data_IF_297473512230
#
_entry.id   IF_297473512230
#
_cell.length_a   1.000
_cell.length_b   1.000
_cell.length_c   1.000
_cell.angle_alpha   90.00
_cell.angle_beta   90.00
_cell.angle_gamma   90.00
#
_symmetry.space_group_name_H-M   'P 1'
#
loop_
_entity.id
_entity.type
_entity.pdbx_description
1 polymer ?
#
# COMPACT_ATOMS: atom_id res chain seq x y z
N UNK A 1 -40.60 23.51 18.60
CA UNK A 1 -40.63 23.10 17.31
C UNK A 1 -39.76 21.79 17.27
N UNK A 2 -39.32 21.04 16.36
CA UNK A 2 -38.59 19.95 16.12
C UNK A 2 -37.24 20.43 15.31
N UNK A 3 -37.27 21.76 14.88
CA UNK A 3 -36.34 22.37 14.08
C UNK A 3 -35.51 23.29 15.20
N UNK A 4 -34.30 23.37 15.01
CA UNK A 4 -33.27 23.83 15.73
C UNK A 4 -31.85 24.47 14.47
N UNK A 5 -31.23 25.43 14.68
CA UNK A 5 -30.63 26.33 13.51
C UNK A 5 -28.91 25.44 13.65
N UNK A 6 -28.56 25.41 12.85
CA UNK A 6 -27.33 24.93 12.71
C UNK A 6 -26.26 25.80 13.58
N UNK A 7 -25.70 25.40 14.89
CA UNK A 7 -25.08 26.31 15.81
C UNK A 7 -23.22 26.05 15.85
N UNK A 8 -22.68 26.75 15.79
CA UNK A 8 -21.44 26.68 15.78
C UNK A 8 -20.53 26.96 17.33
N UNK A 9 -20.60 26.27 18.41
CA UNK A 9 -19.91 27.23 19.70
C UNK A 9 -18.37 26.81 19.51
N UNK A 10 -18.02 27.45 20.64
CA UNK A 10 -16.29 27.88 20.41
C UNK A 10 -15.96 27.28 22.15
N UNK A 11 -15.20 26.05 22.01
CA UNK A 11 -14.72 26.14 23.48
C UNK A 11 -12.89 26.74 24.00
N UNK A 12 -13.49 27.07 24.47
CA UNK A 12 -12.40 28.60 25.16
C UNK A 12 -11.23 27.66 26.17
N UNK A 13 -11.41 26.46 26.66
CA UNK A 13 -10.00 25.83 27.26
C UNK A 13 -10.82 24.73 27.24
N UNK A 14 -10.56 23.94 26.04
CA UNK A 14 -11.07 22.62 25.53
C UNK A 14 -10.04 21.44 26.40
N UNK A 15 -9.36 21.84 27.00
CA UNK A 15 -8.37 20.23 27.95
C UNK A 15 -9.23 20.49 29.54
N UNK A 16 -9.74 21.62 29.69
CA UNK A 16 -9.99 21.64 30.78
C UNK A 16 -11.88 21.47 30.77
N UNK A 17 -12.50 21.98 30.26
CA UNK A 17 -14.02 21.60 29.99
C UNK A 17 -14.35 20.44 29.71
N UNK A 18 -14.83 19.61 30.56
CA UNK A 18 -15.41 18.53 30.31
C UNK A 18 -16.69 18.33 29.67
N UNK A 19 -17.55 19.34 29.90
CA UNK A 19 -18.65 19.62 29.08
C UNK A 19 -19.12 19.19 28.16
N UNK A 20 -18.11 19.60 26.82
CA UNK A 20 -17.99 19.66 25.92
C UNK A 20 -18.22 18.57 24.74
N UNK A 21 -17.06 17.38 26.11
CA UNK A 21 -16.74 16.17 25.32
C UNK A 21 -17.99 14.98 25.78
N UNK A 22 -18.16 15.38 26.96
CA UNK A 22 -19.68 14.47 28.41
C UNK A 22 -21.16 14.70 27.30
N UNK A 23 -21.16 15.80 26.86
CA UNK A 23 -22.35 16.15 26.22
C UNK A 23 -22.43 15.55 24.76
N UNK A 24 -23.61 15.17 24.54
CA UNK A 24 -23.94 14.77 22.72
C UNK A 24 -24.83 15.24 22.53
N UNK A 25 -24.57 16.40 21.87
CA UNK A 25 -25.53 17.34 21.44
C UNK A 25 -26.26 16.16 20.18
N UNK A 26 -27.45 15.88 19.71
CA UNK A 26 -28.28 14.79 18.77
C UNK A 26 -28.81 16.15 17.74
N UNK A 27 -28.35 17.08 17.03
CA UNK A 27 -28.39 17.72 16.47
C UNK A 27 -27.66 18.24 15.30
N UNK A 28 -27.60 19.64 14.81
CA UNK A 28 -26.56 20.62 13.98
C UNK A 28 -26.06 21.53 15.03
N UNK A 29 -25.26 20.75 15.85
CA UNK A 29 -24.50 21.51 16.92
C UNK A 29 -23.14 21.05 16.77
N UNK A 30 -21.99 21.92 16.24
CA UNK A 30 -20.61 21.73 16.65
C UNK A 30 -19.74 22.39 16.76
N UNK A 31 -18.78 21.85 17.83
CA UNK A 31 -17.94 22.48 18.76
C UNK A 31 -16.07 22.47 18.24
N UNK A 32 -16.17 24.14 17.91
CA UNK A 32 -14.75 24.03 17.55
C UNK A 32 -13.80 24.38 18.82
N UNK A 33 -12.54 23.32 18.63
CA UNK A 33 -11.70 23.46 19.37
C UNK A 33 -10.03 23.54 19.19
N UNK A 34 -9.38 24.69 19.53
CA UNK A 34 -8.28 24.90 18.92
C UNK A 34 -7.09 24.10 19.98
N UNK A 35 -6.05 24.26 19.13
CA UNK A 35 -4.68 23.42 19.76
C UNK A 35 -3.86 23.79 18.90
N UNK A 36 -2.74 23.98 19.79
CA UNK A 36 -1.40 24.35 19.22
C UNK A 36 -0.51 23.21 18.19
N UNK A 37 -0.40 21.79 19.08
CA UNK A 37 0.08 20.82 18.50
C UNK A 37 -0.49 19.49 18.44
N UNK A 38 -0.31 18.61 17.25
CA UNK A 38 -0.98 17.43 17.53
C UNK A 38 -1.14 16.57 18.34
N UNK A 39 -0.52 16.37 19.38
CA UNK A 39 -0.46 15.17 20.42
C UNK A 39 -1.57 16.01 21.62
N UNK A 40 -1.69 17.50 20.99
CA UNK A 40 -3.07 17.96 21.97
C UNK A 40 -4.43 17.75 21.16
N UNK A 41 -4.55 17.34 19.90
CA UNK A 41 -5.63 17.59 18.94
C UNK A 41 -5.58 15.76 19.18
N UNK A 42 -4.82 14.93 19.62
CA UNK A 42 -4.84 13.49 20.19
C UNK A 42 -5.53 13.89 21.08
N UNK A 43 -5.65 14.59 22.54
CA UNK A 43 -5.54 14.02 23.52
C UNK A 43 -6.93 14.55 23.55
N UNK A 44 -7.78 15.89 23.00
CA UNK A 44 -8.78 15.94 22.96
C UNK A 44 -9.68 15.09 21.92
N UNK A 45 -9.68 14.40 20.94
CA UNK A 45 -10.10 13.74 20.54
C UNK A 45 -10.33 12.54 21.06
N UNK A 46 -9.50 12.10 21.88
CA UNK A 46 -9.60 10.77 23.18
C UNK A 46 -10.48 11.61 24.05
N UNK A 47 -10.85 12.08 24.58
CA UNK A 47 -11.45 12.91 25.86
C UNK A 47 -13.36 12.42 25.29
N UNK A 48 -13.66 12.06 23.89
CA UNK A 48 -14.66 12.07 23.66
C UNK A 48 -14.85 10.22 24.04
N UNK A 49 -14.11 9.82 24.38
CA UNK A 49 -13.99 8.36 25.07
C UNK A 49 -14.91 7.40 24.64
N UNK A 50 -14.95 7.58 23.18
CA UNK A 50 -15.07 6.82 21.72
C UNK A 50 -15.62 6.97 20.86
N UNK A 51 -15.60 7.24 19.61
CA UNK A 51 -16.19 7.76 18.46
C UNK A 51 -16.33 7.08 17.63
N UNK A 52 -17.19 6.96 16.41
CA UNK A 52 -17.66 5.90 15.11
C UNK A 52 -16.88 6.74 14.16
N UNK A 53 -16.31 7.67 14.18
CA UNK A 53 -15.49 8.51 12.99
C UNK A 53 -14.58 9.40 13.13
N UNK A 54 -13.64 9.53 12.46
CA UNK A 54 -12.58 11.09 12.70
C UNK A 54 -12.23 11.04 11.70
N UNK A 55 -12.03 12.48 11.35
CA UNK A 55 -11.22 12.48 10.08
C UNK A 55 -9.98 13.62 10.32
N UNK A 56 -9.15 13.24 9.56
CA UNK A 56 -7.83 14.15 9.32
C UNK A 56 -7.88 14.20 8.11
N UNK A 57 -7.49 15.74 8.18
CA UNK A 57 -7.60 16.88 6.75
C UNK A 57 -5.98 17.27 7.21
N UNK A 58 -5.16 16.68 5.86
CA UNK A 58 -3.46 16.88 6.04
C UNK A 58 -2.99 16.22 4.58
N UNK A 59 -2.22 17.11 4.15
CA UNK A 59 -1.29 17.08 2.90
C UNK A 59 -0.16 16.57 3.37
N UNK A 60 0.19 15.84 4.89
CA UNK A 60 1.44 15.44 4.96
C UNK A 60 1.47 14.01 5.89
N UNK A 61 1.98 13.10 4.76
CA UNK A 61 1.78 11.93 5.25
C UNK A 61 2.41 11.63 6.45
N UNK A 62 3.73 12.69 6.88
CA UNK A 62 4.23 11.79 8.26
C UNK A 62 3.45 12.58 9.46
N UNK A 63 2.52 12.93 9.43
CA UNK A 63 1.26 13.43 10.02
C UNK A 63 0.41 12.56 10.23
N UNK A 64 -0.17 11.91 9.03
CA UNK A 64 -1.09 11.06 8.96
C UNK A 64 -0.66 9.86 9.64
N UNK A 65 1.09 9.39 9.13
CA UNK A 65 1.28 7.82 9.62
C UNK A 65 1.12 8.29 11.09
N UNK A 66 1.91 9.28 11.95
CA UNK A 66 1.57 9.46 13.23
C UNK A 66 0.54 9.18 13.89
N UNK A 67 -0.88 10.05 13.83
CA UNK A 67 -1.72 10.31 14.23
C UNK A 67 -2.62 9.26 13.95
N UNK A 68 -2.77 8.14 13.06
CA UNK A 68 -3.49 6.92 12.70
C UNK A 68 -3.31 5.93 14.08
N UNK A 69 -2.71 5.22 14.19
CA UNK A 69 -2.36 4.32 15.60
C UNK A 69 -2.50 5.15 16.73
N UNK A 70 -2.36 6.88 16.98
CA UNK A 70 -2.98 7.06 17.95
C UNK A 70 -4.66 7.34 18.56
N UNK A 71 -4.90 7.55 17.26
CA UNK A 71 -6.39 8.17 16.84
C UNK A 71 -7.09 6.71 16.86
N UNK A 72 -6.43 5.59 16.43
CA UNK A 72 -7.29 4.23 16.06
C UNK A 72 -7.67 3.93 17.75
N UNK A 73 -7.50 3.84 18.71
CA UNK A 73 -8.05 3.58 20.15
C UNK A 73 -9.02 4.09 20.51
N UNK A 74 -9.48 4.93 19.81
CA UNK A 74 -10.83 5.76 20.72
C UNK A 74 -11.64 6.18 18.95
N UNK A 75 -11.40 5.37 18.00
CA UNK A 75 -11.92 6.06 16.44
C UNK A 75 -12.41 4.21 15.79
N UNK A 76 -13.67 4.17 15.57
CA UNK A 76 -13.70 2.98 14.72
C UNK A 76 -13.23 3.28 13.59
N UNK A 77 -13.76 4.43 12.73
CA UNK A 77 -12.74 4.61 11.29
C UNK A 77 -12.16 6.02 10.78
N UNK A 78 -11.49 5.95 10.90
CA UNK A 78 -10.61 7.42 10.09
C UNK A 78 -10.27 7.76 8.88
N UNK A 79 -11.40 8.43 8.57
CA UNK A 79 -10.63 9.26 7.00
C UNK A 79 -9.60 10.10 6.86
N UNK A 80 -9.00 10.00 5.97
CA UNK A 80 -7.53 10.80 6.05
C UNK A 80 -7.95 11.43 4.39
N UNK A 81 -7.94 12.47 5.02
CA UNK A 81 -8.65 13.39 3.43
C UNK A 81 -7.45 14.75 3.31
N UNK A 82 -7.21 14.43 2.19
CA UNK A 82 -5.87 15.35 1.35
C UNK A 82 -6.28 15.94 -0.04
N UNK A 83 -5.71 16.21 -1.04
CA UNK A 83 -6.12 16.96 -1.82
C UNK A 83 -6.25 15.50 -3.69
N UNK A 84 -5.52 14.76 -2.94
CA UNK A 84 -5.94 13.44 -3.57
C UNK A 84 -7.24 12.38 -3.64
N UNK A 85 -7.37 12.72 -2.36
CA UNK A 85 -8.85 11.81 -2.00
C UNK A 85 -9.57 12.76 -2.14
N UNK A 86 -9.78 13.92 -1.97
CA UNK A 86 -10.76 14.96 -1.98
C UNK A 86 -12.00 15.23 -2.79
N UNK A 87 -11.51 14.79 -3.88
CA UNK A 87 -13.15 14.63 -5.40
C UNK A 87 -13.52 13.39 -5.22
N UNK A 88 -12.92 12.00 -4.83
CA UNK A 88 -13.28 10.90 -4.61
C UNK A 88 -13.70 10.11 -4.04
N UNK A 89 -13.74 10.38 -2.82
CA UNK A 89 -14.31 10.50 -1.19
C UNK A 89 -15.81 10.20 -0.68
N UNK A 90 -15.98 9.12 -0.61
CA UNK A 90 -17.37 8.95 -0.45
C UNK A 90 -17.91 9.91 1.06
N UNK A 91 -16.70 10.81 1.79
CA UNK A 91 -17.04 11.45 3.02
C UNK A 91 -17.14 10.27 4.07
N UNK A 92 -16.76 11.11 5.37
CA UNK A 92 -16.89 9.89 6.95
C UNK A 92 -18.17 9.39 6.85
N UNK A 93 -19.27 9.72 6.67
CA UNK A 93 -20.72 9.36 6.86
C UNK A 93 -20.48 8.12 5.98
N UNK A 94 -19.80 7.67 4.88
CA UNK A 94 -20.53 6.45 3.99
C UNK A 94 -18.87 5.56 4.24
N UNK A 95 -18.60 4.57 4.88
CA UNK A 95 -18.08 3.19 4.62
C UNK A 95 -17.57 2.46 3.52
N UNK A 96 -16.67 2.24 3.42
CA UNK A 96 -16.72 1.42 1.96
C UNK A 96 -17.46 0.19 2.49
N UNK A 97 -18.39 -0.89 1.56
CA UNK A 97 -18.71 -2.48 2.19
C UNK A 97 -17.99 -3.50 2.68
N UNK A 98 -16.50 -3.11 2.10
CA UNK A 98 -15.65 -4.13 2.73
C UNK A 98 -14.53 -3.87 3.86
N UNK A 99 -14.89 -2.48 4.26
CA UNK A 99 -14.44 -2.05 5.45
C UNK A 99 -14.83 -2.83 6.61
N UNK A 100 -14.01 -3.47 7.52
CA UNK A 100 -14.43 -3.68 9.11
C UNK A 100 -13.85 -3.03 9.76
N UNK A 101 -14.45 -2.47 10.98
CA UNK A 101 -14.21 -1.31 12.57
C UNK A 101 -14.50 -1.65 12.94
N UNK A 102 -14.58 -1.49 14.47
CA UNK A 102 -15.48 -1.84 15.58
C UNK A 102 -15.88 0.22 16.25
N UNK A 103 -17.12 -0.14 17.14
CA UNK A 103 -17.02 1.01 18.13
C UNK A 103 -16.50 0.92 18.89
N UNK A 104 -15.30 1.83 19.35
CA UNK A 104 -15.11 2.14 20.59
C UNK A 104 -15.47 2.80 21.71
N UNK A 105 -15.48 2.21 22.79
CA UNK A 105 -15.82 3.20 23.93
C UNK A 105 -17.12 3.24 24.11
N UNK A 106 -17.42 4.20 24.11
CA UNK A 106 -19.35 4.92 24.32
C UNK A 106 -19.78 4.91 22.67
N UNK A 107 -19.21 5.15 21.91
CA UNK A 107 -19.74 4.61 20.30
C UNK A 107 -20.34 3.04 20.19
N UNK A 108 -20.40 2.38 21.26
CA UNK A 108 -20.64 1.28 21.17
C UNK A 108 -20.91 0.07 19.91
N UNK A 109 -21.19 -0.81 19.76
CA UNK A 109 -20.65 -2.11 18.53
C UNK A 109 -19.88 -2.85 18.48
N UNK A 110 -19.78 -4.20 18.06
CA UNK A 110 -19.50 -5.56 18.26
C UNK A 110 -19.53 -6.55 17.61
N UNK A 111 -19.03 -7.77 17.21
CA UNK A 111 -19.20 -8.76 16.36
C UNK A 111 -19.22 -10.02 18.00
N UNK A 112 -20.78 -10.66 18.42
CA UNK A 112 -21.11 -11.65 19.15
C UNK A 112 -19.75 -12.64 18.78
N UNK A 113 -18.87 -13.78 20.00
CA UNK A 113 -18.04 -14.26 19.28
C UNK A 113 -18.01 -15.27 20.73
N UNK A 114 -17.37 -16.66 19.73
CA UNK A 114 -16.50 -17.75 20.16
C UNK A 114 -15.41 -17.66 20.13
N UNK A 115 -14.09 -18.54 20.68
CA UNK A 115 -13.03 -18.84 20.08
C UNK A 115 -12.31 -17.49 19.73
N UNK A 116 -11.55 -17.89 18.62
CA UNK A 116 -10.61 -16.95 18.03
C UNK A 116 -11.02 -15.78 17.87
N UNK A 117 -12.65 -15.56 17.08
CA UNK A 117 -13.51 -14.26 16.99
C UNK A 117 -13.86 -13.51 18.10
N UNK A 118 -13.49 -14.00 19.62
CA UNK A 118 -13.89 -13.41 21.04
C UNK A 118 -12.41 -12.37 20.86
N UNK A 119 -11.47 -13.21 20.77
CA UNK A 119 -10.28 -12.85 21.07
C UNK A 119 -10.11 -11.25 20.38
N UNK A 120 -10.42 -11.75 18.25
CA UNK A 120 -10.10 -10.59 17.78
C UNK A 120 -11.54 -9.08 17.90
N UNK A 121 -12.84 -9.55 18.44
CA UNK A 121 -13.74 -8.87 19.05
C UNK A 121 -13.01 -7.73 20.11
N UNK A 122 -12.21 -8.15 20.88
CA UNK A 122 -11.76 -7.71 22.58
C UNK A 122 -10.71 -6.89 21.67
N UNK A 123 -10.41 -6.67 20.46
CA UNK A 123 -9.23 -5.99 19.71
C UNK A 123 -9.34 -5.10 19.03
N UNK A 124 -9.32 -3.43 19.08
CA UNK A 124 -10.23 -2.31 18.55
C UNK A 124 -9.40 -2.30 17.50
N UNK A 125 -10.65 -2.75 15.81
CA UNK A 125 -10.58 -2.23 14.95
C UNK A 125 -10.93 -0.99 14.15
N UNK A 126 -10.12 -0.29 13.72
CA UNK A 126 -10.07 1.31 12.77
C UNK A 126 -10.08 0.89 11.34
N UNK A 127 -10.87 0.97 10.75
CA UNK A 127 -10.70 1.59 9.32
C UNK A 127 -10.36 2.60 8.55
N UNK A 128 -9.28 2.71 7.77
CA UNK A 128 -8.65 3.33 7.33
C UNK A 128 -9.14 3.71 6.21
N UNK A 129 -9.47 5.22 5.53
CA UNK A 129 -9.54 5.75 4.41
C UNK A 129 -8.45 6.98 3.74
N UNK A 130 -7.79 6.97 2.59
CA UNK A 130 -7.21 7.52 2.60
C UNK A 130 -6.50 7.13 0.71
N UNK A 131 -5.98 8.51 0.04
CA UNK A 131 -5.18 8.62 -1.10
C UNK A 131 -4.12 7.59 -0.86
N UNK A 132 -3.75 6.24 -1.92
CA UNK A 132 -2.67 5.52 -1.55
C UNK A 132 -1.18 5.95 -1.17
N UNK A 133 -1.11 7.62 -1.20
CA UNK A 133 0.29 7.72 -0.69
C UNK A 133 0.11 8.26 0.61
N UNK A 134 -1.45 8.50 1.47
CA UNK A 134 -1.67 8.47 2.82
C UNK A 134 -1.71 7.30 3.51
N UNK A 135 -2.44 6.32 2.44
CA UNK A 135 -2.21 4.34 3.42
C UNK A 135 -0.52 4.03 2.91
N UNK A 136 -0.08 4.22 2.16
CA UNK A 136 1.18 3.77 2.13
C UNK A 136 1.95 4.52 3.16
N UNK A 137 1.92 5.23 4.00
CA UNK A 137 2.76 6.13 4.95
C UNK A 137 2.37 5.68 6.30
N UNK A 138 0.57 5.16 6.49
CA UNK A 138 0.00 5.19 7.57
C UNK A 138 0.12 3.10 7.64
N UNK A 139 0.49 2.40 6.38
CA UNK A 139 0.67 0.98 6.66
C UNK A 139 1.95 0.91 6.67
N UNK A 140 3.22 1.91 6.54
CA UNK A 140 4.26 1.48 6.00
C UNK A 140 5.09 0.95 4.99
N UNK A 141 4.14 0.60 4.46
CA UNK A 141 3.88 -0.39 2.82
C UNK A 141 3.60 0.43 1.51
N UNK A 142 4.06 0.16 0.35
CA UNK A 142 3.90 0.79 -0.80
C UNK A 142 2.70 0.31 -0.95
N UNK A 143 1.94 1.07 -1.83
CA UNK A 143 0.13 1.26 -2.20
C UNK A 143 0.38 1.64 -3.38
N UNK A 144 -0.09 0.81 -4.62
CA UNK A 144 -0.06 0.94 -5.91
C UNK A 144 -1.12 2.03 -6.09
N UNK A 145 -0.34 3.42 -7.26
CA UNK A 145 -1.09 4.69 -7.05
C UNK A 145 -0.68 5.30 -6.01
N UNK A 146 0.59 4.94 -5.45
CA UNK A 146 0.95 6.02 -4.22
C UNK A 146 1.84 6.40 -4.90
N UNK A 147 2.72 7.63 -4.67
CA UNK A 147 3.53 8.51 -5.27
C UNK A 147 4.92 8.09 -5.30
N UNK A 148 6.00 7.41 -6.25
CA UNK A 148 7.20 6.84 -5.93
C UNK A 148 8.12 7.80 -6.09
N UNK A 149 9.70 7.32 -6.09
CA UNK A 149 10.85 8.15 -5.77
C UNK A 149 11.56 7.67 -6.60
N UNK A 150 12.20 8.28 -7.45
CA UNK A 150 13.04 7.93 -8.26
C UNK A 150 14.42 8.96 -7.72
N UNK A 151 15.38 9.04 -7.69
CA UNK A 151 16.08 9.62 -6.92
C UNK A 151 17.33 9.52 -7.85
N UNK A 152 17.11 8.96 -9.08
CA UNK A 152 18.68 8.58 -9.63
C UNK A 152 19.64 7.57 -9.58
N UNK A 153 19.72 6.94 -8.22
CA UNK A 153 19.94 6.03 -7.56
C UNK A 153 19.12 4.44 -7.46
N UNK A 154 20.32 3.87 -8.31
CA UNK A 154 19.54 2.19 -8.64
C UNK A 154 18.80 1.75 -7.12
N UNK A 155 18.03 1.33 -6.64
CA UNK A 155 17.84 0.79 -5.74
C UNK A 155 17.87 -0.15 -4.85
N UNK A 156 19.06 -1.06 -5.97
CA UNK A 156 19.54 -2.29 -5.70
C UNK A 156 20.90 -1.64 -5.06
N UNK A 157 21.86 -0.69 -5.34
CA UNK A 157 22.73 0.24 -4.68
C UNK A 157 22.38 1.04 -3.56
N UNK A 158 21.36 0.72 -2.74
CA UNK A 158 21.20 1.19 -1.40
C UNK A 158 21.16 -0.24 -0.38
N UNK A 159 21.72 0.49 0.79
CA UNK A 159 22.21 -0.35 1.95
C UNK A 159 20.56 -0.27 2.63
N UNK A 160 20.04 -1.43 3.19
CA UNK A 160 19.32 -1.82 3.90
C UNK A 160 18.20 -0.34 4.74
N UNK A 161 19.42 0.12 5.71
CA UNK A 161 18.78 1.62 5.93
C UNK A 161 18.36 2.93 5.09
N UNK A 162 19.29 2.53 4.12
CA UNK A 162 19.03 4.10 3.05
C UNK A 162 17.86 3.94 1.77
N UNK A 163 17.26 2.43 1.81
CA UNK A 163 15.98 1.97 0.88
C UNK A 163 15.22 2.69 2.08
N UNK A 164 14.00 3.56 1.19
CA UNK A 164 12.89 4.24 1.34
C UNK A 164 11.67 3.23 0.99
N UNK A 165 10.59 3.07 1.44
CA UNK A 165 9.60 2.74 1.34
C UNK A 165 8.32 3.48 0.00
N UNK A 166 8.90 3.10 -1.02
CA UNK A 166 8.48 3.75 -2.35
C UNK A 166 9.90 4.10 -3.27
N UNK A 167 10.58 3.90 -3.06
CA UNK A 167 11.99 3.56 -3.98
C UNK A 167 11.64 3.11 -4.97
N UNK A 168 11.86 3.79 -6.28
CA UNK A 168 11.55 3.13 -7.48
C UNK A 168 12.25 2.88 -8.62
N UNK A 169 12.38 2.10 -9.56
CA UNK A 169 12.69 1.97 -10.53
C UNK A 169 12.18 1.83 -12.37
N UNK A 170 11.89 2.57 -13.16
CA UNK A 170 11.44 2.17 -14.15
C UNK A 170 12.33 1.95 -15.16
N UNK A 171 12.58 0.46 -15.84
CA UNK A 171 13.17 -0.09 -16.42
C UNK A 171 13.74 0.76 -17.97
N UNK A 172 14.42 0.11 -18.81
CA UNK A 172 14.42 0.18 -20.21
C UNK A 172 12.94 -0.64 -20.34
N UNK A 173 13.25 -0.65 -22.10
CA UNK A 173 12.13 -1.88 -22.73
C UNK A 173 12.86 -2.33 -23.44
N UNK A 174 12.23 -3.61 -23.59
CA UNK A 174 12.55 -4.78 -24.09
C UNK A 174 11.45 -5.29 -25.23
N UNK A 175 11.65 -5.46 -26.43
CA UNK A 175 10.87 -5.90 -27.35
C UNK A 175 11.15 -8.03 -27.37
N UNK A 176 10.30 -8.64 -27.16
CA UNK A 176 10.20 -9.93 -26.92
C UNK A 176 10.22 -10.27 -28.54
N UNK A 177 11.40 -11.20 -28.70
CA UNK A 177 11.58 -11.80 -30.57
C UNK A 177 10.78 -12.95 -30.17
N UNK A 178 10.92 -14.10 -31.68
CA UNK A 178 11.30 -15.53 -32.15
C UNK A 178 12.16 -15.87 -31.04
N UNK A 179 12.97 -16.01 -31.19
CA UNK A 179 14.18 -16.00 -30.62
C UNK A 179 14.56 -16.43 -29.13
N UNK A 180 13.48 -15.44 -28.62
CA UNK A 180 13.70 -15.63 -26.90
C UNK A 180 12.51 -16.72 -26.05
N UNK A 181 11.89 -17.24 -27.63
CA UNK A 181 10.82 -17.85 -27.19
C UNK A 181 11.50 -19.60 -27.67
N UNK A 182 12.09 -19.05 -28.32
CA UNK A 182 12.77 -20.49 -29.01
C UNK A 182 13.92 -20.80 -27.98
N UNK A 183 14.86 -19.45 -27.38
CA UNK A 183 16.07 -20.35 -26.38
C UNK A 183 15.22 -20.40 -25.00
N UNK A 184 14.31 -19.68 -24.82
CA UNK A 184 13.67 -20.23 -23.28
C UNK A 184 13.44 -21.77 -23.14
N UNK A 185 12.29 -21.66 -24.21
CA UNK A 185 12.25 -23.49 -24.75
C UNK A 185 13.05 -24.67 -24.66
N UNK A 186 14.27 -23.81 -25.20
CA UNK A 186 15.18 -24.49 -25.12
C UNK A 186 15.90 -24.98 -23.86
N UNK A 187 15.84 -23.95 -22.74
CA UNK A 187 16.45 -24.11 -21.84
C UNK A 187 15.72 -24.53 -20.58
N UNK A 188 14.51 -24.25 -20.91
CA UNK A 188 13.43 -24.92 -19.50
C UNK A 188 12.46 -26.06 -20.16
N UNK A 189 12.73 -26.59 -21.48
CA UNK A 189 12.37 -27.73 -22.25
C UNK A 189 11.08 -27.65 -22.00
N UNK A 190 10.10 -26.50 -21.99
CA UNK A 190 8.25 -26.30 -22.22
C UNK A 190 8.40 -25.65 -23.81
N UNK A 191 7.86 -27.02 -24.15
CA UNK A 191 7.25 -26.71 -25.87
C UNK A 191 5.72 -26.99 -25.31
N UNK A 192 5.77 -26.37 -24.98
CA UNK A 192 3.43 -26.20 -24.68
C UNK A 192 3.39 -25.88 -26.17
N UNK A 193 2.00 -26.12 -26.60
CA UNK A 193 1.60 -25.60 -27.53
C UNK A 193 1.59 -24.05 -27.98
N UNK A 194 1.19 -23.53 -27.38
CA UNK A 194 0.92 -21.74 -27.27
C UNK A 194 1.96 -21.18 -27.89
N UNK A 195 2.80 -21.67 -27.09
CA UNK A 195 4.63 -21.22 -27.69
C UNK A 195 5.29 -21.30 -28.82
N UNK A 196 5.00 -22.70 -29.53
CA UNK A 196 5.66 -23.63 -30.55
C UNK A 196 5.00 -24.04 -31.73
N UNK A 197 3.67 -23.88 -31.78
CA UNK A 197 2.72 -24.58 -32.87
C UNK A 197 1.93 -22.95 -33.35
N UNK A 198 1.89 -22.55 -34.21
CA UNK A 198 1.28 -21.75 -34.45
C UNK A 198 -0.13 -21.88 -35.02
N UNK A 199 -0.56 -22.96 -35.70
CA UNK A 199 -1.71 -23.68 -36.23
C UNK A 199 -2.31 -23.81 -34.55
N UNK A 200 -2.29 -24.56 -33.56
CA UNK A 200 -2.91 -24.30 -32.43
C UNK A 200 -3.33 -23.46 -31.67
N UNK A 201 -2.04 -22.10 -31.56
CA UNK A 201 -2.34 -21.32 -31.08
C UNK A 201 -3.67 -20.51 -31.61
N UNK A 202 -3.31 -20.47 -33.01
CA UNK A 202 -5.16 -19.62 -33.18
C UNK A 202 -5.70 -20.21 -33.17
N UNK A 203 -6.22 -21.20 -32.97
CA UNK A 203 -7.43 -21.98 -32.21
C UNK A 203 -8.02 -21.59 -30.96
N UNK A 204 -6.53 -21.02 -30.20
CA UNK A 204 -6.42 -20.90 -28.67
C UNK A 204 -7.49 -19.52 -28.18
N UNK A 205 -7.68 -19.15 -26.79
CA UNK A 205 -7.92 -18.29 -27.14
C UNK A 205 -7.20 -16.75 -26.39
N UNK A 206 -6.21 -17.35 -26.81
CA UNK A 206 -5.08 -16.31 -27.36
C UNK A 206 -4.97 -15.55 -28.55
N UNK A 207 -5.41 -16.55 -29.63
CA UNK A 207 -5.52 -16.04 -31.30
C UNK A 207 -4.21 -16.50 -32.06
N UNK A 208 -3.22 -16.66 -31.20
CA UNK A 208 -1.82 -16.50 -31.54
C UNK A 208 -0.83 -17.15 -30.36
N UNK A 209 0.55 -17.66 -31.04
CA UNK A 209 1.43 -18.05 -29.75
C UNK A 209 1.83 -16.98 -29.00
N UNK A 210 1.94 -17.13 -27.78
CA UNK A 210 2.65 -16.65 -26.51
C UNK A 210 3.53 -16.59 -25.92
N UNK A 211 4.42 -15.70 -25.17
CA UNK A 211 5.53 -15.64 -24.80
C UNK A 211 5.69 -17.12 -23.49
N UNK A 212 6.44 -17.37 -22.96
CA UNK A 212 6.38 -18.32 -21.69
C UNK A 212 5.91 -17.20 -20.45
N UNK A 213 4.96 -17.48 -19.62
CA UNK A 213 4.87 -16.75 -18.51
C UNK A 213 6.37 -16.62 -17.70
N UNK A 214 6.86 -17.85 -17.23
CA UNK A 214 8.38 -17.90 -16.82
C UNK A 214 9.86 -16.89 -17.92
N UNK A 215 9.39 -16.96 -18.54
CA UNK A 215 9.76 -16.25 -19.89
C UNK A 215 9.89 -14.72 -19.15
N UNK A 216 8.61 -14.19 -19.32
CA UNK A 216 8.08 -12.66 -19.05
C UNK A 216 8.88 -12.30 -17.79
N UNK A 217 8.98 -13.40 -16.58
CA UNK A 217 8.91 -12.72 -15.02
C UNK A 217 10.47 -12.89 -15.40
N UNK A 218 11.47 -13.69 -15.91
CA UNK A 218 13.24 -13.70 -16.14
C UNK A 218 13.96 -12.76 -17.00
N UNK A 219 12.79 -12.03 -17.75
CA UNK A 219 13.30 -10.68 -18.84
C UNK A 219 13.13 -9.60 -18.04
N UNK A 220 11.99 -9.61 -17.24
CA UNK A 220 11.33 -8.15 -16.12
C UNK A 220 12.86 -8.35 -15.62
N UNK A 221 13.67 -9.23 -14.71
CA UNK A 221 14.16 -9.65 -13.64
C UNK A 221 15.41 -8.77 -14.78
N UNK A 222 15.80 -9.20 -15.85
CA UNK A 222 17.27 -8.76 -16.37
C UNK A 222 16.78 -7.46 -16.21
N UNK A 223 15.63 -6.57 -16.79
CA UNK A 223 15.43 -4.98 -16.86
C UNK A 223 15.99 -4.70 -15.82
N UNK A 224 14.98 -5.20 -14.22
CA UNK A 224 15.40 -3.97 -12.93
C UNK A 224 16.69 -4.54 -12.10
N UNK A 225 17.72 -5.84 -13.29
CA UNK A 225 19.19 -5.94 -11.99
C UNK A 225 20.09 -5.62 -12.01
N UNK A 226 21.01 -4.79 -11.07
CA UNK A 226 21.90 -3.71 -11.00
C UNK A 226 22.91 -5.04 -11.46
N UNK A 227 23.46 -5.14 -12.18
CA UNK A 227 24.71 -6.62 -12.54
C UNK A 227 26.15 -6.16 -11.66
N UNK A 228 26.37 -4.92 -11.37
CA UNK A 228 27.61 -5.26 -10.66
C UNK A 228 27.26 -5.06 -8.87
N UNK A 229 28.50 -6.15 -8.12
CA UNK A 229 28.15 -5.98 -6.81
C UNK A 229 27.99 -4.85 -6.16
N UNK A 230 26.82 -5.30 -4.86
CA UNK A 230 26.33 -4.07 -4.55
C UNK A 230 25.43 -4.53 -2.95
N UNK A 231 24.76 -3.73 -2.33
CA UNK A 231 23.70 -4.45 -1.41
C UNK A 231 22.76 -5.55 -1.00
N UNK A 232 22.45 -6.12 -2.63
CA UNK A 232 21.63 -7.01 -2.67
C UNK A 232 22.57 -7.90 -3.21
N UNK A 233 22.07 -9.09 -1.88
CA UNK A 233 22.90 -9.94 -1.61
C UNK A 233 22.15 -11.03 -2.09
N UNK A 234 21.31 -11.47 -2.17
CA UNK A 234 20.41 -13.16 -3.32
C UNK A 234 18.67 -12.74 -3.31
N UNK A 235 18.45 -13.04 -4.26
CA UNK A 235 17.19 -13.41 -4.56
C UNK A 235 16.46 -14.13 -3.51
N UNK A 236 15.75 -14.25 -2.81
CA UNK A 236 14.87 -14.49 -1.76
C UNK A 236 13.79 -15.46 -1.58
N UNK A 237 13.01 -14.75 -2.71
CA UNK A 237 11.86 -15.47 -3.31
C UNK A 237 10.97 -14.51 -4.12
N UNK A 238 9.45 -15.15 -4.26
CA UNK A 238 8.42 -14.54 -5.04
C UNK A 238 7.27 -14.53 -4.00
N UNK A 239 6.36 -13.69 -4.11
CA UNK A 239 5.18 -13.48 -3.57
C UNK A 239 4.34 -13.06 -4.86
N UNK A 240 2.63 -13.82 -4.38
CA UNK A 240 1.52 -13.09 -5.32
C UNK A 240 1.54 -13.01 -6.84
N UNK A 241 2.37 -13.50 -7.18
CA UNK A 241 2.72 -14.12 -8.73
C UNK A 241 1.56 -14.15 -9.55
N UNK A 242 1.31 -13.51 -10.58
CA UNK A 242 -0.08 -13.21 -11.49
C UNK A 242 0.26 -12.74 -12.90
N UNK A 243 0.03 -13.73 -14.12
CA UNK A 243 -0.13 -13.48 -14.97
C UNK A 243 -1.76 -12.56 -16.19
N UNK A 244 -1.28 -11.47 -15.65
CA UNK A 244 -2.76 -10.74 -15.86
C UNK A 244 -3.03 -10.32 -17.37
N UNK A 245 -2.25 -10.46 -18.39
CA UNK A 245 -2.39 -10.80 -20.20
C UNK A 245 -1.65 -11.10 -20.53
N UNK A 246 -1.48 -12.39 -21.82
CA UNK A 246 -0.93 -12.68 -22.38
C UNK A 246 0.61 -11.66 -23.03
N UNK A 247 1.70 -11.65 -23.02
CA UNK A 247 2.95 -11.53 -24.11
C UNK A 247 3.23 -11.87 -25.34
N UNK A 248 2.85 -11.64 -26.31
CA UNK A 248 2.92 -12.06 -27.88
C UNK A 248 4.50 -11.36 -28.06
N UNK A 249 4.76 -12.36 -29.23
CA UNK A 249 5.88 -11.89 -30.22
C UNK A 249 5.73 -10.69 -30.61
N UNK A 250 6.77 -10.48 -30.47
CA UNK A 250 6.62 -8.44 -31.15
C UNK A 250 6.08 -7.42 -29.72
N UNK A 251 5.54 -7.87 -28.60
CA UNK A 251 5.02 -7.51 -27.74
C UNK A 251 6.38 -6.83 -27.17
N UNK A 252 6.53 -5.36 -26.61
CA UNK A 252 7.34 -4.93 -25.83
C UNK A 252 7.20 -4.66 -24.82
N UNK A 253 7.87 -4.97 -23.35
CA UNK A 253 8.08 -4.96 -22.06
C UNK A 253 8.78 -4.18 -21.72
N UNK A 254 8.20 -2.99 -20.30
CA UNK A 254 8.92 -2.34 -19.40
C UNK A 254 8.34 -3.07 -17.71
N UNK A 255 9.32 -2.98 -16.89
CA UNK A 255 8.94 -3.17 -15.72
C UNK A 255 9.38 -1.76 -14.74
N UNK A 256 8.38 -1.81 -13.85
CA UNK A 256 8.80 -0.55 -12.62
C UNK A 256 8.59 -1.77 -11.65
N UNK A 257 10.00 -1.37 -10.97
CA UNK A 257 10.15 -1.93 -9.80
C UNK A 257 10.30 -1.20 -8.26
N UNK A 258 9.48 -1.53 -7.18
CA UNK A 258 8.88 -0.51 -6.18
C UNK A 258 9.31 -1.19 -4.79
N UNK A 259 10.07 -0.60 -3.69
CA UNK A 259 10.29 -1.03 -3.05
C UNK A 259 8.86 -0.87 -1.85
N UNK A 260 8.40 -2.07 -1.48
CA UNK A 260 7.36 -2.32 -1.11
C UNK A 260 6.76 -2.08 0.84
N UNK A 261 8.23 -3.48 1.08
CA UNK A 261 7.94 -3.69 2.45
C UNK A 261 9.49 -3.87 2.68
N UNK A 262 10.02 -3.30 3.70
CA UNK A 262 11.27 -3.54 4.39
C UNK A 262 10.76 -4.79 5.96
N UNK A 263 11.57 -5.77 5.99
CA UNK A 263 11.72 -6.65 7.20
C UNK A 263 12.71 -6.95 7.71
N UNK A 264 13.11 -6.68 8.84
CA UNK A 264 14.27 -6.39 9.65
C UNK A 264 14.45 -8.26 10.16
N UNK A 265 15.67 -8.43 9.54
CA UNK A 265 15.43 -10.42 10.30
C UNK A 265 16.90 -10.66 10.86
N UNK A 266 18.33 -9.76 10.28
CA UNK A 266 19.49 -10.17 11.05
C UNK A 266 20.59 -8.38 11.76
N UNK A 267 21.34 -8.97 12.89
CA UNK A 267 22.22 -7.97 12.80
C UNK A 267 23.11 -6.86 11.15
N UNK A 268 22.94 -7.84 10.60
CA UNK A 268 23.88 -7.33 9.12
C UNK A 268 22.87 -7.55 7.96
N UNK A 269 21.85 -7.86 7.48
CA UNK A 269 21.12 -8.09 6.70
C UNK A 269 19.44 -7.98 7.12
N UNK A 270 18.71 -7.53 5.83
CA UNK A 270 16.85 -7.59 5.97
C UNK A 270 16.31 -7.96 4.86
N UNK A 271 15.17 -8.28 4.29
CA UNK A 271 14.73 -8.96 3.63
C UNK A 271 13.94 -7.60 2.85
N UNK A 272 13.86 -7.06 1.69
CA UNK A 272 13.31 -6.34 0.97
C UNK A 272 12.16 -7.06 -0.09
N UNK A 273 10.94 -6.85 0.13
CA UNK A 273 9.61 -6.72 -1.10
C UNK A 273 9.43 -5.74 -1.79
N UNK A 274 9.63 -6.18 -3.10
CA UNK A 274 9.56 -5.18 -3.99
C UNK A 274 8.15 -5.54 -4.59
N UNK A 275 7.86 -4.24 -5.03
CA UNK A 275 6.28 -4.43 -6.09
C UNK A 275 7.02 -4.30 -7.35
N UNK A 276 6.68 -5.44 -8.06
CA UNK A 276 6.73 -5.49 -9.46
C UNK A 276 5.58 -5.63 -10.73
N UNK A 277 5.75 -4.22 -11.62
CA UNK A 277 4.72 -4.24 -12.35
C UNK A 277 4.87 -4.31 -13.56
N UNK A 278 5.24 -5.62 -14.73
CA UNK A 278 5.68 -5.67 -15.86
C UNK A 278 4.18 -5.15 -16.82
N UNK A 279 4.62 -4.18 -17.66
CA UNK A 279 3.24 -3.36 -18.62
C UNK A 279 4.26 -3.75 -20.14
N UNK A 280 3.08 -3.86 -21.03
CA UNK A 280 3.16 -3.45 -22.60
C UNK A 280 3.72 -2.58 -22.98
N UNK A 281 3.92 -2.41 -24.23
CA UNK A 281 3.69 -1.03 -25.29
C UNK A 281 2.42 -0.34 -24.99
N UNK A 282 1.43 -0.74 -24.74
CA UNK A 282 0.22 0.23 -24.29
C UNK A 282 -0.05 0.89 -23.01
N UNK A 283 1.17 0.52 -22.29
CA UNK A 283 0.87 0.69 -20.96
C UNK A 283 -0.12 -0.20 -20.22
N UNK A 284 -0.53 -1.97 -20.33
CA UNK A 284 -0.94 -2.53 -19.92
C UNK A 284 -0.55 -3.19 -19.05
N UNK A 285 -0.78 -4.05 -18.11
CA UNK A 285 -0.27 -4.97 -16.65
C UNK A 285 -0.43 -6.32 -17.12
N UNK A 286 0.84 -6.67 -17.93
CA UNK A 286 0.88 -7.63 -18.55
C UNK A 286 1.35 -9.17 -17.33
N UNK A 287 2.14 -8.76 -16.16
CA UNK A 287 2.19 -9.42 -14.89
C UNK A 287 2.44 -8.55 -13.70
N UNK A 288 2.34 -8.60 -12.48
CA UNK A 288 2.56 -8.47 -11.37
C UNK A 288 2.75 -9.23 -10.33
N UNK A 289 3.99 -8.79 -9.46
CA UNK A 289 4.52 -9.87 -8.31
C UNK A 289 5.61 -8.96 -7.27
N UNK A 290 5.39 -9.79 -6.13
CA UNK A 290 6.37 -9.32 -5.13
C UNK A 290 7.76 -10.07 -5.17
N UNK A 291 8.97 -9.38 -5.75
CA UNK A 291 10.30 -10.06 -5.23
C UNK A 291 10.49 -10.22 -3.96
N UNK A 292 10.89 -11.08 -3.60
CA UNK A 292 12.05 -10.74 -2.30
C UNK A 292 13.15 -10.70 -2.52
N UNK A 293 14.01 -9.39 -1.44
CA UNK A 293 15.56 -9.94 -1.90
C UNK A 293 16.39 -9.56 -0.22
N UNK A 294 17.43 -10.29 -0.30
CA UNK A 294 18.17 -10.02 1.04
C UNK A 294 19.17 -8.92 0.89
N UNK A 295 18.70 -7.97 1.59
CA UNK A 295 19.59 -6.49 1.85
C UNK A 295 20.65 -6.37 2.60
N UNK A 296 21.75 -6.31 2.29
CA UNK A 296 23.03 -5.97 3.32
C UNK A 296 22.22 -4.57 4.44
N UNK A 297 22.35 -4.33 5.75
CA UNK A 297 23.19 -3.38 6.10
C UNK A 297 24.15 -2.81 6.12
N UNK A 298 24.25 -1.40 6.69
CA UNK A 298 25.92 -0.90 6.43
C UNK A 298 26.20 -1.23 7.83
N UNK A 299 27.43 -2.16 7.90
CA UNK A 299 28.21 -2.53 8.77
C UNK A 299 28.63 -1.56 9.98
N UNK A 300 27.84 -1.29 11.01
CA UNK A 300 27.68 -0.72 12.62
C UNK A 300 29.75 -1.16 12.20
N UNK A 301 30.16 -0.29 12.43
CA UNK A 301 31.91 -0.33 12.34
C UNK A 301 31.87 0.42 14.35
N UNK A 302 32.43 -0.69 14.49
CA UNK A 302 32.54 -0.26 16.41
C UNK A 302 33.23 0.37 16.39
N UNK A 303 32.70 1.46 17.29
CA UNK A 303 33.23 2.82 17.84
C UNK A 303 34.51 2.53 18.94
#
# INVERSE_FOLDING_TARGET
GAFFAPTLLLAKDAMRDDGVHDIEAFGPVSTLMTYDHLDEALALAAKGKGSLVGTLVTKDPVTAARFVPMAAATHGRILILDREAAQESTGHGSPLPVLKHGGPGRAGGGEELGGIRAVKHYLQRAAVQGSPTMLAAVTREHVRGAKVREDGVHPFRKYFEDLAIGDSLLTHRRTVSEADIVNFGGISGDYFYMHFDEIAAKESPFGKRIAHGYFVLSAAAGLFVSPAPGPVLANYGLDTLRFVKPVGIGDTIQARLTAKRKIDKKKDQGVVAWDVEVTNQNGELVASYDILTLVAKKSVTPA
#
